data_IF_989709716107
#
_entry.id   IF_989709716107
#
_cell.length_a   1.000
_cell.length_b   1.000
_cell.length_c   1.000
_cell.angle_alpha   90.00
_cell.angle_beta   90.00
_cell.angle_gamma   90.00
#
_symmetry.space_group_name_H-M   'P 1'
#
loop_
_entity.id
_entity.type
_entity.pdbx_description
1 polymer ?
#
# COMPACT_ATOMS: atom_id res chain seq x y z
N UNK A 1 -14.69 16.53 14.49
CA UNK A 1 -15.74 15.36 14.32
C UNK A 1 -14.76 14.11 14.41
N UNK A 2 -15.80 13.06 15.31
CA UNK A 2 -14.79 11.64 15.40
C UNK A 2 -15.16 10.04 14.33
N UNK A 3 -14.12 9.59 14.08
CA UNK A 3 -14.56 8.28 13.54
C UNK A 3 -13.95 7.63 14.26
N UNK A 4 -14.41 6.00 14.04
CA UNK A 4 -13.48 4.96 14.69
C UNK A 4 -12.42 4.50 13.61
N UNK A 5 -11.20 4.60 13.97
CA UNK A 5 -10.08 3.68 13.20
C UNK A 5 -9.94 2.42 13.52
N UNK A 6 -9.89 1.18 12.61
CA UNK A 6 -9.57 -0.19 13.42
C UNK A 6 -8.83 -0.73 12.31
N UNK A 7 -7.62 -0.64 12.94
CA UNK A 7 -6.25 -1.40 12.41
C UNK A 7 -6.30 -3.12 12.62
N UNK A 8 -6.38 -3.95 11.47
CA UNK A 8 -6.27 -5.02 11.02
C UNK A 8 -4.85 -5.28 11.18
N UNK A 9 -3.96 -5.91 11.82
CA UNK A 9 -2.66 -6.40 12.06
C UNK A 9 -2.40 -7.81 12.14
N UNK A 10 -1.22 -8.55 11.72
CA UNK A 10 -1.11 -10.11 11.37
C UNK A 10 -0.82 -10.60 13.43
N UNK A 11 -0.76 -9.83 13.96
CA UNK A 11 -0.20 -10.25 15.46
C UNK A 11 -1.37 -9.55 17.04
N UNK A 12 -2.30 -8.36 15.81
CA UNK A 12 -3.33 -7.86 16.99
C UNK A 12 -4.29 -6.63 16.19
N UNK A 13 -5.48 -6.59 16.65
CA UNK A 13 -6.50 -5.41 15.99
C UNK A 13 -6.38 -4.70 17.15
N UNK A 14 -6.27 -3.59 16.37
CA UNK A 14 -6.76 -2.19 17.11
C UNK A 14 -7.73 -1.29 16.56
N UNK A 15 -8.28 -0.49 18.02
CA UNK A 15 -9.36 0.52 17.10
C UNK A 15 -9.10 1.69 18.37
N UNK A 16 -9.46 2.82 18.03
CA UNK A 16 -9.30 3.63 18.82
C UNK A 16 -10.60 5.00 18.03
N UNK A 17 -11.39 5.43 18.51
CA UNK A 17 -11.72 6.76 18.23
C UNK A 17 -11.00 7.46 18.13
N UNK A 18 -11.34 8.65 16.62
CA UNK A 18 -10.25 9.77 15.79
C UNK A 18 -10.47 10.93 15.61
N UNK A 19 -10.47 11.88 16.58
CA UNK A 19 -10.70 13.31 16.12
C UNK A 19 -10.13 14.00 14.97
N UNK A 20 -10.80 13.39 13.77
CA UNK A 20 -10.50 13.89 12.50
C UNK A 20 -9.84 15.63 12.04
N UNK A 21 -10.06 16.34 12.90
CA UNK A 21 -9.25 17.35 13.09
C UNK A 21 -7.39 17.55 13.54
N UNK A 22 -7.50 16.83 14.87
CA UNK A 22 -6.34 16.69 15.08
C UNK A 22 -5.48 15.66 15.08
N UNK A 23 -6.33 14.32 14.73
CA UNK A 23 -5.70 12.91 14.63
C UNK A 23 -5.13 12.26 15.50
N UNK A 24 -5.91 12.60 16.39
CA UNK A 24 -5.53 12.33 18.18
C UNK A 24 -6.37 11.13 18.25
N UNK A 25 -6.30 10.78 19.57
CA UNK A 25 -7.23 9.58 19.68
C UNK A 25 -8.00 10.40 20.64
N UNK A 26 -9.43 10.47 20.47
CA UNK A 26 -10.54 10.41 21.28
C UNK A 26 -11.10 9.65 22.72
N UNK A 27 -10.36 8.54 22.57
CA UNK A 27 -10.51 7.31 24.24
C UNK A 27 -9.27 6.65 23.90
N UNK A 28 -8.69 5.92 25.09
CA UNK A 28 -7.84 4.81 25.17
C UNK A 28 -7.80 4.43 24.19
N UNK A 29 -6.65 3.01 23.25
CA UNK A 29 -6.99 2.68 22.22
C UNK A 29 -7.15 1.11 23.13
N UNK A 30 -7.77 0.28 22.02
CA UNK A 30 -8.72 -0.77 22.80
C UNK A 30 -7.52 -2.07 21.68
N UNK A 31 -7.22 -3.06 22.05
CA UNK A 31 -6.39 -4.00 21.24
C UNK A 31 -6.68 -5.08 21.37
N UNK A 32 -7.45 -6.43 20.67
CA UNK A 32 -7.82 -7.87 20.67
C UNK A 32 -6.53 -8.28 19.53
N UNK A 33 -6.01 -9.57 20.58
CA UNK A 33 -5.33 -10.87 19.48
C UNK A 33 -5.99 -11.13 18.26
N UNK A 34 -5.18 -10.82 16.80
CA UNK A 34 -5.58 -11.60 15.43
C UNK A 34 -6.16 -12.80 16.04
N UNK A 35 -6.91 -13.36 15.28
CA UNK A 35 -7.40 -14.73 15.92
C UNK A 35 -6.17 -15.90 15.23
N UNK A 36 -6.08 -17.09 15.05
CA UNK A 36 -5.28 -18.28 14.49
C UNK A 36 -5.83 -19.23 14.54
N UNK A 37 -6.56 -19.65 13.06
CA UNK A 37 -6.29 -18.77 11.96
C UNK A 37 -7.08 -18.18 11.76
N UNK A 38 -6.44 -16.63 11.03
CA UNK A 38 -7.26 -15.54 10.70
C UNK A 38 -7.89 -15.30 9.38
N UNK A 39 -8.87 -15.99 9.75
CA UNK A 39 -10.43 -16.65 8.56
C UNK A 39 -10.79 -15.50 8.63
N UNK A 40 -11.66 -15.36 7.37
CA UNK A 40 -13.04 -13.88 7.22
C UNK A 40 -13.77 -14.05 8.37
N UNK A 41 -13.95 -14.82 8.84
CA UNK A 41 -14.90 -14.83 9.30
C UNK A 41 -14.90 -14.26 10.92
N UNK A 42 -13.56 -15.30 11.55
CA UNK A 42 -13.06 -15.13 13.31
C UNK A 42 -12.45 -13.69 13.34
N UNK A 43 -11.58 -12.61 11.47
CA UNK A 43 -11.74 -11.48 12.41
C UNK A 43 -13.11 -10.32 12.10
N UNK A 44 -13.75 -10.93 11.26
CA UNK A 44 -15.18 -9.81 11.35
C UNK A 44 -15.70 -10.13 12.63
N UNK A 45 -15.52 -11.36 13.42
CA UNK A 45 -16.33 -11.29 14.77
C UNK A 45 -15.33 -10.23 16.18
N UNK A 46 -14.14 -10.12 15.87
CA UNK A 46 -12.79 -9.17 16.63
C UNK A 46 -13.56 -8.22 15.91
N UNK A 47 -13.54 -7.42 14.92
CA UNK A 47 -14.03 -6.41 14.54
C UNK A 47 -15.39 -5.40 15.36
N UNK A 48 -16.50 -6.70 15.33
CA UNK A 48 -17.58 -6.25 15.82
C UNK A 48 -17.31 -6.32 17.56
N UNK A 49 -16.33 -7.12 17.97
CA UNK A 49 -16.19 -6.67 19.62
C UNK A 49 -15.38 -5.87 19.76
N UNK A 50 -14.10 -5.26 18.72
CA UNK A 50 -14.06 -3.41 18.98
C UNK A 50 -14.71 -2.24 19.06
N UNK A 51 -15.73 -2.57 17.70
CA UNK A 51 -17.12 -1.39 17.16
C UNK A 51 -17.79 -1.02 18.46
N UNK A 52 -18.15 -2.42 19.36
CA UNK A 52 -19.02 -2.83 20.70
C UNK A 52 -18.24 -2.34 21.56
N UNK A 53 -16.97 -2.45 21.66
CA UNK A 53 -15.98 -1.69 22.49
C UNK A 53 -16.53 -0.56 23.04
N UNK A 54 -16.54 0.15 21.71
CA UNK A 54 -17.02 1.78 22.03
C UNK A 54 -18.08 1.65 21.76
N UNK A 55 -19.00 0.95 21.92
CA UNK A 55 -20.74 1.39 21.72
C UNK A 55 -21.15 2.31 20.84
N UNK A 56 -19.85 2.42 19.48
CA UNK A 56 -19.58 3.35 18.51
C UNK A 56 -20.76 3.00 17.48
N UNK A 57 -21.17 4.37 17.51
CA UNK A 57 -22.28 4.83 16.18
C UNK A 57 -21.75 6.19 15.45
N UNK A 58 -21.34 6.00 13.68
CA UNK A 58 -20.61 6.82 13.48
C UNK A 58 -20.08 6.05 12.07
N UNK A 59 -19.15 6.79 11.27
CA UNK A 59 -18.28 6.90 10.48
C UNK A 59 -16.92 5.65 11.02
N UNK A 60 -17.13 4.59 10.33
CA UNK A 60 -15.71 3.54 10.80
C UNK A 60 -14.79 3.22 9.67
N UNK A 61 -13.66 4.00 9.68
CA UNK A 61 -12.99 3.12 8.54
C UNK A 61 -12.30 2.08 9.21
N UNK A 62 -11.60 1.01 8.34
CA UNK A 62 -10.54 -0.51 8.62
C UNK A 62 -9.50 -0.29 8.02
N UNK A 63 -8.73 -1.02 8.37
CA UNK A 63 -7.12 -1.19 7.74
C UNK A 63 -7.18 -2.70 7.38
N UNK A 64 -6.57 -3.27 6.13
CA UNK A 64 -6.41 -4.55 5.80
C UNK A 64 -4.82 -4.45 5.10
N UNK A 65 -4.85 -5.66 5.44
CA UNK A 65 -2.91 -6.08 5.50
C UNK A 65 -3.02 -6.37 4.23
N UNK A 66 -2.66 -5.89 2.94
CA UNK A 66 -3.03 -6.32 1.44
C UNK A 66 -3.95 -5.62 0.64
N UNK A 67 -3.80 -5.53 -0.91
CA UNK A 67 -4.68 -5.20 -1.82
C UNK A 67 -5.92 -5.40 -1.18
N UNK A 68 -6.62 -3.70 -1.87
CA UNK A 68 -8.10 -3.63 -1.32
C UNK A 68 -8.90 -3.29 -2.70
N UNK A 69 -9.79 -3.88 -4.12
CA UNK A 69 -9.85 -3.14 -4.26
C UNK A 69 -11.59 -3.33 -4.74
N UNK A 70 -11.89 -1.64 -4.37
CA UNK A 70 -13.68 -1.67 -4.62
C UNK A 70 -14.31 -2.08 -2.91
N UNK A 71 -13.62 -2.82 -2.38
CA UNK A 71 -14.36 -3.35 -1.00
C UNK A 71 -13.56 -4.76 -1.06
N UNK A 72 -13.01 -5.35 -2.17
CA UNK A 72 -12.60 -6.94 -2.59
C UNK A 72 -11.05 -6.68 -2.04
N UNK A 73 -10.95 -8.05 -1.47
CA UNK A 73 -9.22 -7.85 -0.88
C UNK A 73 -8.74 -8.63 -2.29
N UNK A 74 -7.24 -8.57 -2.76
CA UNK A 74 -6.79 -9.20 -3.93
C UNK A 74 -5.53 -9.71 -3.20
N UNK A 75 -4.82 -9.51 -2.22
CA UNK A 75 -3.50 -10.19 -1.67
C UNK A 75 -4.06 -10.41 -0.15
N UNK A 76 -3.43 -11.09 0.70
CA UNK A 76 -3.44 -11.31 2.18
C UNK A 76 -2.36 -11.89 2.27
N UNK A 77 -0.88 -11.46 2.52
CA UNK A 77 0.40 -11.61 3.05
C UNK A 77 0.53 -12.29 4.32
N UNK A 78 -0.37 -11.53 5.36
CA UNK A 78 0.01 -12.18 6.85
C UNK A 78 -1.64 -12.64 7.20
N UNK A 79 -2.64 -12.81 6.36
CA UNK A 79 -3.88 -13.64 6.76
C UNK A 79 -3.73 -14.74 5.73
N UNK A 80 -5.00 -14.92 6.17
CA UNK A 80 -5.21 -16.47 5.55
C UNK A 80 -6.06 -16.32 4.21
N UNK A 81 -5.62 -17.41 3.37
CA UNK A 81 -5.79 -16.84 2.09
C UNK A 81 -7.18 -17.18 1.43
N UNK A 82 -7.94 -17.65 2.41
CA UNK A 82 -9.74 -17.22 1.77
C UNK A 82 -10.08 -15.71 1.98
N UNK A 83 -9.19 -14.74 2.41
CA UNK A 83 -9.67 -13.63 2.18
C UNK A 83 -9.46 -13.14 0.76
N UNK A 84 -8.65 -13.86 -0.12
CA UNK A 84 -8.15 -13.37 -1.72
C UNK A 84 -9.74 -13.79 -1.91
N UNK A 85 -10.22 -12.77 -3.04
CA UNK A 85 -11.34 -12.42 -3.72
C UNK A 85 -12.96 -12.23 -3.05
N UNK A 86 -12.55 -12.29 -1.73
CA UNK A 86 -13.49 -12.31 -1.09
C UNK A 86 -13.86 -10.33 -0.70
N UNK A 87 -15.55 -10.41 -1.20
CA UNK A 87 -15.87 -8.73 -0.84
C UNK A 87 -15.90 -9.02 0.98
N UNK A 88 -14.84 -7.93 1.12
CA UNK A 88 -14.14 -8.12 2.73
C UNK A 88 -14.96 -6.91 3.21
N UNK A 89 -15.55 -5.87 2.37
CA UNK A 89 -16.29 -4.59 2.94
C UNK A 89 -17.30 -5.15 3.44
N UNK A 90 -18.10 -5.76 2.60
CA UNK A 90 -19.61 -6.68 2.61
C UNK A 90 -20.10 -7.02 4.24
N UNK A 91 -18.88 -8.25 4.00
CA UNK A 91 -18.34 -8.90 5.29
C UNK A 91 -18.42 -8.35 6.39
N UNK A 92 -17.63 -7.30 6.86
CA UNK A 92 -16.67 -6.91 7.80
C UNK A 92 -18.29 -5.37 7.84
N UNK A 93 -18.85 -5.00 7.05
CA UNK A 93 -20.00 -4.21 7.29
C UNK A 93 -21.12 -4.78 7.61
N UNK A 94 -21.70 -6.04 7.98
CA UNK A 94 -22.49 -6.85 8.30
C UNK A 94 -22.13 -7.18 9.57
N UNK A 95 -21.01 -7.49 10.60
CA UNK A 95 -20.05 -7.84 11.32
C UNK A 95 -19.91 -6.84 12.27
N UNK A 96 -19.94 -5.31 12.13
CA UNK A 96 -20.05 -3.86 12.67
C UNK A 96 -21.89 -3.49 12.51
N UNK A 97 -22.59 -3.96 11.84
CA UNK A 97 -24.07 -3.79 11.91
C UNK A 97 -23.63 -2.21 11.39
N UNK A 98 -22.68 -1.39 10.67
CA UNK A 98 -22.82 -0.12 10.13
C UNK A 98 -21.90 -0.40 8.67
N UNK A 99 -21.68 0.96 7.87
CA UNK A 99 -20.86 0.93 6.83
C UNK A 99 -19.48 1.22 7.71
N UNK A 100 -18.49 0.59 6.92
CA UNK A 100 -17.24 0.69 7.10
C UNK A 100 -16.23 0.60 5.70
N UNK A 101 -15.76 1.51 5.62
CA UNK A 101 -14.85 2.21 4.63
C UNK A 101 -13.07 1.15 5.15
N UNK A 102 -12.82 0.26 3.82
CA UNK A 102 -11.86 -0.72 3.84
C UNK A 102 -11.11 -0.24 2.77
N UNK A 103 -9.68 0.13 3.70
CA UNK A 103 -8.27 0.36 2.69
C UNK A 103 -7.02 -0.16 3.14
N UNK A 104 -5.93 -0.23 2.42
CA UNK A 104 -4.59 -0.85 2.55
C UNK A 104 -3.79 -0.58 3.93
N UNK A 105 -3.16 -0.83 4.62
CA UNK A 105 -2.66 -0.52 5.64
C UNK A 105 -1.80 0.31 5.80
N UNK A 106 -0.68 -0.01 4.67
CA UNK A 106 0.56 1.07 4.26
C UNK A 106 -0.38 2.46 3.81
N UNK A 107 -1.10 2.58 2.96
CA UNK A 107 -2.07 3.67 2.51
C UNK A 107 -2.84 4.49 4.07
N UNK A 108 -3.08 3.55 4.83
CA UNK A 108 -3.93 4.58 5.90
C UNK A 108 -2.31 5.41 6.04
N UNK A 109 -1.53 4.53 6.63
CA UNK A 109 -0.83 4.96 7.78
C UNK A 109 -0.13 6.06 6.49
N UNK A 110 -0.02 6.22 5.51
CA UNK A 110 0.40 7.21 4.83
C UNK A 110 -0.55 8.63 4.90
N UNK A 111 -2.26 8.49 4.50
CA UNK A 111 -3.17 9.09 4.51
C UNK A 111 -2.35 10.15 5.83
N UNK A 112 -2.80 9.23 7.46
CA UNK A 112 -2.42 9.80 8.56
C UNK A 112 -1.07 10.96 8.36
N UNK A 113 -0.24 10.46 7.82
CA UNK A 113 1.20 11.04 7.38
C UNK A 113 0.78 12.20 7.13
N UNK A 114 0.74 12.34 6.06
CA UNK A 114 0.01 13.30 4.99
C UNK A 114 -0.97 14.45 5.48
N UNK A 115 -1.69 13.81 6.46
CA UNK A 115 -2.78 14.80 7.20
C UNK A 115 -2.08 15.48 8.33
N UNK A 116 -1.30 14.69 9.30
CA UNK A 116 -1.22 15.30 10.53
C UNK A 116 0.63 15.14 11.22
N UNK A 117 1.03 14.40 10.09
CA UNK A 117 2.47 13.84 9.98
C UNK A 117 3.54 14.54 9.38
N UNK A 118 4.72 13.26 9.28
CA UNK A 118 5.72 14.06 8.39
C UNK A 118 5.53 14.75 6.69
N UNK A 119 4.18 14.45 6.41
CA UNK A 119 3.92 14.49 5.11
C UNK A 119 3.03 15.95 5.01
N UNK A 120 2.70 16.76 5.74
CA UNK A 120 1.45 17.61 6.06
C UNK A 120 2.50 18.34 5.63
N UNK A 121 1.17 19.15 4.30
CA UNK A 121 1.35 20.26 3.10
C UNK A 121 2.81 20.24 2.51
N UNK A 122 3.05 19.09 2.33
CA UNK A 122 4.62 18.63 1.08
C UNK A 122 3.93 18.68 -0.20
N UNK A 123 4.20 19.59 -1.33
CA UNK A 123 3.53 19.34 -2.31
C UNK A 123 4.61 18.22 -3.34
N UNK A 124 4.34 17.68 -4.79
CA UNK A 124 4.54 16.87 -5.54
C UNK A 124 3.96 15.52 -5.10
N UNK A 125 5.51 14.68 -5.24
CA UNK A 125 5.66 13.32 -5.05
C UNK A 125 5.86 12.68 -4.26
N UNK A 126 4.99 12.39 -2.81
CA UNK A 126 5.46 12.08 -1.49
C UNK A 126 5.78 10.65 -1.37
N UNK A 127 6.78 9.44 -1.61
CA UNK A 127 6.69 8.41 -1.33
C UNK A 127 6.99 7.62 0.37
N UNK A 128 5.65 7.33 1.04
CA UNK A 128 5.71 6.55 2.46
C UNK A 128 6.08 5.76 2.05
N UNK A 129 7.16 4.68 2.81
CA UNK A 129 7.73 3.29 2.97
C UNK A 129 7.45 2.81 4.68
N UNK A 130 7.03 1.65 5.06
CA UNK A 130 6.96 1.21 6.30
C UNK A 130 7.95 0.04 6.01
N UNK A 131 8.38 -0.13 6.94
CA UNK A 131 9.40 -1.71 7.24
C UNK A 131 9.24 -2.30 8.71
N UNK A 132 8.63 -3.03 8.47
CA UNK A 132 7.89 -4.30 9.43
C UNK A 132 8.10 -5.95 8.97
N UNK A 133 7.06 -6.87 8.78
CA UNK A 133 6.87 -8.01 8.70
C UNK A 133 7.51 -7.85 7.02
N UNK A 134 6.88 -7.04 6.46
CA UNK A 134 7.13 -6.84 4.47
C UNK A 134 7.69 -5.54 4.79
N UNK A 135 7.38 -5.04 3.17
CA UNK A 135 7.60 -3.43 3.24
C UNK A 135 6.36 -2.82 2.55
N UNK A 136 5.53 -2.22 3.57
CA UNK A 136 4.05 -1.86 2.69
C UNK A 136 4.80 -0.37 1.52
N UNK A 137 3.80 0.28 0.73
CA UNK A 137 4.24 1.52 0.31
C UNK A 137 2.83 2.51 0.30
N UNK A 138 3.17 3.83 0.27
CA UNK A 138 2.05 4.55 -0.19
C UNK A 138 2.90 5.56 -0.98
N UNK A 139 1.94 6.23 -1.84
CA UNK A 139 2.36 6.90 -3.16
C UNK A 139 1.40 7.87 -3.16
N UNK A 140 2.15 9.28 -3.05
CA UNK A 140 1.12 10.24 -3.31
C UNK A 140 1.63 11.47 -4.25
N UNK A 141 0.75 12.31 -4.55
CA UNK A 141 0.46 13.12 -5.83
C UNK A 141 -0.54 14.39 -5.44
N UNK A 142 0.75 15.27 -5.31
CA UNK A 142 -0.15 16.38 -4.57
C UNK A 142 -1.15 16.87 -3.48
N UNK A 143 -0.79 15.39 -2.55
CA UNK A 143 -1.59 15.11 -1.18
C UNK A 143 -2.43 14.20 -1.67
N UNK A 144 -2.69 13.55 -2.93
CA UNK A 144 -3.60 12.56 -3.52
C UNK A 144 -3.13 11.13 -3.24
N UNK A 145 -3.54 10.45 -2.96
CA UNK A 145 -3.27 9.32 -2.93
C UNK A 145 -3.37 8.51 -3.87
N UNK A 146 -2.35 7.88 -4.51
CA UNK A 146 -2.22 6.30 -5.46
C UNK A 146 -2.28 5.15 -4.71
N UNK A 147 -3.59 4.77 -4.57
CA UNK A 147 -3.91 3.81 -3.92
C UNK A 147 -3.20 1.97 -4.00
N UNK A 148 -3.19 1.30 -2.89
CA UNK A 148 -2.72 -0.09 -3.67
C UNK A 148 -1.33 -0.10 -3.73
N UNK A 149 -0.17 0.56 -3.97
CA UNK A 149 0.70 0.54 -4.49
C UNK A 149 1.69 -0.78 -3.34
N UNK A 150 2.45 -1.38 -4.18
CA UNK A 150 3.25 -3.08 -3.57
C UNK A 150 4.80 -2.63 -4.03
N UNK A 151 5.25 -1.52 -4.08
CA UNK A 151 6.63 -1.32 -4.54
C UNK A 151 7.59 -2.15 -3.45
N UNK A 152 7.23 -2.98 -2.16
CA UNK A 152 7.78 -3.82 -1.36
C UNK A 152 8.29 -4.64 -2.33
N UNK A 153 7.45 -4.87 -3.65
CA UNK A 153 7.94 -6.14 -4.24
C UNK A 153 8.79 -5.80 -5.57
N UNK A 154 9.25 -4.92 -5.81
CA UNK A 154 9.84 -4.15 -6.29
C UNK A 154 11.51 -5.40 -6.21
N UNK A 155 11.70 -6.22 -7.25
CA UNK A 155 12.67 -7.27 -7.58
C UNK A 155 14.06 -6.63 -7.48
N UNK A 156 15.37 -6.60 -6.58
CA UNK A 156 16.19 -6.42 -6.57
C UNK A 156 17.58 -7.53 -6.60
N UNK A 157 18.25 -7.47 -7.76
CA UNK A 157 19.25 -8.71 -7.72
C UNK A 157 18.48 -9.71 -7.68
N UNK A 158 17.33 -10.12 -8.33
CA UNK A 158 16.63 -11.48 -8.23
C UNK A 158 15.75 -11.93 -6.97
N UNK A 159 15.20 -10.48 -6.24
CA UNK A 159 14.73 -11.06 -4.96
C UNK A 159 13.74 -9.96 -4.95
N UNK A 160 12.45 -10.20 -3.97
CA UNK A 160 12.02 -8.97 -3.10
C UNK A 160 12.56 -8.30 -3.10
N UNK A 161 12.06 -6.94 -2.27
CA UNK A 161 12.62 -6.10 -2.04
C UNK A 161 12.84 -6.20 -0.33
N UNK A 162 11.92 -6.78 0.14
CA UNK A 162 11.29 -6.91 1.56
C UNK A 162 11.74 -8.23 1.34
N UNK A 163 12.55 -9.50 1.07
CA UNK A 163 13.37 -10.34 1.41
C UNK A 163 14.98 -9.63 2.07
N UNK A 164 14.62 -8.41 1.66
CA UNK A 164 16.35 -7.91 1.37
C UNK A 164 16.24 -6.94 2.70
N UNK A 165 15.34 -6.06 2.92
CA UNK A 165 15.07 -4.75 3.48
C UNK A 165 14.33 -4.65 4.56
N UNK A 166 13.54 -5.76 4.72
CA UNK A 166 12.32 -5.51 5.57
C UNK A 166 12.79 -5.45 7.00
N UNK A 167 12.32 -4.87 8.03
CA UNK A 167 12.54 -5.56 9.53
C UNK A 167 12.77 -6.71 9.87
N UNK A 168 11.76 -7.79 9.30
CA UNK A 168 11.91 -9.00 9.74
C UNK A 168 13.10 -9.63 8.89
N UNK A 169 13.53 -9.51 8.25
CA UNK A 169 14.88 -9.82 6.66
C UNK A 169 16.01 -9.06 7.74
N UNK A 170 15.96 -7.56 8.00
CA UNK A 170 17.14 -7.49 9.38
C UNK A 170 17.07 -8.80 10.82
N UNK A 171 16.29 -8.74 11.07
CA UNK A 171 16.18 -9.88 12.33
C UNK A 171 16.76 -10.70 11.90
N UNK A 172 15.80 -11.52 11.03
CA UNK A 172 15.99 -12.74 10.46
C UNK A 172 17.88 -13.40 10.45
N UNK A 173 18.19 -12.73 9.67
CA UNK A 173 19.54 -12.26 9.09
C UNK A 173 20.62 -11.81 10.20
N UNK A 174 20.22 -11.84 11.05
CA UNK A 174 20.98 -10.90 12.08
C UNK A 174 22.04 -9.80 11.47
N UNK A 175 21.15 -8.94 10.71
CA UNK A 175 21.64 -8.15 10.10
C UNK A 175 22.68 -6.58 10.95
N UNK A 176 23.25 -5.83 10.99
CA UNK A 176 23.77 -4.69 11.51
C UNK A 176 23.01 -4.07 11.50
N UNK A 177 23.04 -2.41 11.51
CA UNK A 177 22.16 -1.44 11.61
C UNK A 177 22.68 -1.00 9.96
N UNK A 178 24.42 -1.20 9.87
CA UNK A 178 25.26 -0.57 9.14
C UNK A 178 24.86 -1.47 7.57
N UNK A 179 25.07 -2.94 7.93
CA UNK A 179 24.24 -3.54 6.31
C UNK A 179 23.10 -3.35 6.03
N UNK A 180 21.87 -3.76 7.27
CA UNK A 180 20.51 -3.40 6.64
C UNK A 180 20.42 -1.50 6.31
N UNK A 181 20.83 -0.56 6.32
CA UNK A 181 20.88 0.66 5.98
C UNK A 181 21.64 0.51 4.51
N UNK A 182 22.47 -0.44 4.14
CA UNK A 182 23.16 -0.57 3.13
C UNK A 182 21.78 -0.88 2.27
N UNK A 183 21.10 -2.09 2.45
CA UNK A 183 19.88 -2.87 1.44
C UNK A 183 18.85 -1.61 1.34
N UNK A 184 18.19 -0.92 2.75
CA UNK A 184 17.08 0.19 2.39
C UNK A 184 17.81 1.08 1.37
N UNK A 185 19.21 1.94 1.78
CA UNK A 185 19.12 2.55 0.39
C UNK A 185 19.43 2.34 -0.62
N UNK A 186 19.96 1.07 -1.05
CA UNK A 186 19.68 0.52 -2.21
C UNK A 186 18.20 0.32 -2.73
N UNK A 187 17.48 0.13 -1.83
CA UNK A 187 16.20 0.34 -2.16
C UNK A 187 15.11 1.22 -2.46
N UNK A 188 15.77 2.56 -1.83
CA UNK A 188 15.72 3.62 -1.83
C UNK A 188 16.02 4.46 -3.24
N UNK A 189 17.58 4.04 -3.85
CA UNK A 189 18.26 4.54 -4.71
C UNK A 189 17.16 4.25 -6.10
N UNK A 190 16.17 3.23 -5.93
CA UNK A 190 15.45 2.34 -7.04
C UNK A 190 14.41 2.63 -7.14
N UNK A 191 13.65 3.70 -5.64
CA UNK A 191 11.92 4.10 -6.05
C UNK A 191 12.89 5.67 -6.27
N UNK A 192 13.77 6.21 -6.05
CA UNK A 192 14.54 7.89 -6.64
C UNK A 192 14.36 7.85 -7.71
N UNK A 193 14.97 6.86 -8.36
CA UNK A 193 14.91 6.19 -10.19
C UNK A 193 13.92 6.72 -10.94
N UNK A 194 12.77 5.75 -9.71
CA UNK A 194 11.21 5.47 -10.69
C UNK A 194 10.18 6.48 -10.60
N UNK A 195 10.19 7.05 -9.33
CA UNK A 195 9.23 8.43 -8.99
C UNK A 195 10.13 9.64 -8.81
N UNK A 196 11.39 9.62 -8.80
CA UNK A 196 11.63 11.05 -8.15
C UNK A 196 10.83 12.00 -7.27
N UNK A 197 10.87 11.21 -6.14
CA UNK A 197 10.23 11.65 -4.77
C UNK A 197 10.85 12.76 -4.31
N UNK A 198 10.04 14.09 -3.95
CA UNK A 198 10.13 15.08 -3.26
C UNK A 198 10.28 15.38 -1.72
N UNK A 199 9.80 13.90 -1.23
CA UNK A 199 9.98 13.80 -0.05
C UNK A 199 9.90 11.95 0.03
N UNK A 200 10.83 11.28 0.63
CA UNK A 200 10.51 9.41 1.47
C UNK A 200 10.26 9.80 3.04
N UNK A 201 8.90 9.23 3.01
CA UNK A 201 8.65 9.21 4.78
C UNK A 201 8.79 7.66 4.79
N UNK A 202 10.04 7.10 6.21
CA UNK A 202 10.51 6.14 6.53
C UNK A 202 9.18 5.72 7.94
N UNK A 203 8.27 5.00 7.82
CA UNK A 203 7.01 4.50 8.67
C UNK A 203 7.57 3.00 9.46
N UNK A 204 6.69 2.23 10.15
CA UNK A 204 6.71 0.92 10.33
C UNK A 204 7.14 1.03 11.46
N UNK A 205 7.58 -0.42 12.88
CA UNK A 205 7.73 -0.03 13.84
C UNK A 205 9.30 0.03 14.02
N UNK A 206 10.50 0.09 13.31
CA UNK A 206 11.84 0.44 13.61
C UNK A 206 12.00 1.84 13.12
N UNK A 207 11.07 2.62 12.56
CA UNK A 207 11.35 3.98 12.30
C UNK A 207 11.38 4.38 13.58
N UNK A 208 10.76 4.38 14.89
CA UNK A 208 11.30 4.80 15.78
C UNK A 208 12.80 4.42 16.34
N UNK A 209 13.64 3.53 15.57
CA UNK A 209 14.79 4.05 15.62
C UNK A 209 15.83 4.26 14.70
N UNK A 210 15.12 5.27 14.06
CA UNK A 210 15.55 6.10 12.36
C UNK A 210 16.74 6.61 13.06
N UNK A 211 17.09 7.18 13.73
CA UNK A 211 18.71 7.60 14.19
C UNK A 211 20.07 6.94 13.92
N UNK A 212 19.65 5.37 14.11
CA UNK A 212 20.51 3.94 13.79
C UNK A 212 21.29 4.31 12.18
N UNK A 213 19.98 4.34 11.72
CA UNK A 213 20.09 4.09 9.98
C UNK A 213 19.55 4.83 9.11
N UNK A 214 18.90 6.20 9.31
CA UNK A 214 19.23 7.14 8.34
C UNK A 214 20.64 7.93 8.14
N UNK A 215 21.44 8.33 9.43
CA UNK A 215 22.30 8.76 9.48
C UNK A 215 23.37 8.35 8.23
N UNK A 216 23.24 6.45 8.00
CA UNK A 216 23.86 5.90 7.26
C UNK A 216 23.94 5.52 6.16
N UNK A 217 22.26 6.11 5.38
CA UNK A 217 22.09 6.72 4.17
C UNK A 217 22.80 7.61 3.01
N UNK A 218 23.52 7.09 2.03
CA UNK A 218 24.34 8.27 1.46
C UNK A 218 23.69 7.73 -0.04
N UNK A 219 23.79 9.49 -0.76
CA UNK A 219 23.38 9.28 -2.30
C UNK A 219 22.26 9.55 -2.64
N UNK A 220 21.37 9.30 -1.77
CA UNK A 220 19.98 10.04 -2.40
C UNK A 220 19.95 11.32 -2.72
N UNK A 221 18.98 12.03 -3.33
CA UNK A 221 19.02 13.41 -3.45
C UNK A 221 17.79 13.65 -2.61
N UNK A 222 16.65 12.87 -2.68
CA UNK A 222 15.72 13.13 -2.12
C UNK A 222 15.40 12.88 -0.89
N UNK A 223 14.52 14.26 -0.08
CA UNK A 223 14.81 14.29 1.24
C UNK A 223 14.09 12.86 2.14
N UNK A 224 14.67 12.44 3.33
CA UNK A 224 14.27 11.01 3.51
C UNK A 224 14.25 11.48 4.93
N UNK A 225 12.87 11.30 5.91
CA UNK A 225 12.69 11.75 7.22
C UNK A 225 11.81 10.72 7.85
N UNK A 226 11.86 10.30 9.26
CA UNK A 226 10.97 9.53 10.02
C UNK A 226 9.36 9.88 9.76
N UNK A 227 8.87 8.76 9.77
CA UNK A 227 7.28 8.95 10.48
C UNK A 227 6.80 9.57 11.78
N UNK A 228 6.15 10.54 11.51
CA UNK A 228 5.58 11.50 12.53
C UNK A 228 4.63 10.29 13.94
N UNK A 229 3.93 9.48 13.41
CA UNK A 229 2.42 9.33 14.34
C UNK A 229 2.88 8.16 14.41
N UNK A 230 4.12 7.08 13.93
CA UNK A 230 4.17 6.00 14.62
C UNK A 230 3.16 4.94 14.50
N UNK A 231 2.90 4.39 15.81
CA UNK A 231 1.70 2.61 15.86
C UNK A 231 0.39 3.71 15.70
N UNK A 232 0.60 4.70 15.61
CA UNK A 232 -0.64 5.04 15.61
C UNK A 232 -1.18 5.74 14.24
N UNK A 233 -0.54 5.76 13.24
CA UNK A 233 -1.04 5.93 11.95
C UNK A 233 -2.16 5.24 11.14
N UNK A 234 -1.92 4.06 11.40
CA UNK A 234 -2.94 3.12 11.12
C UNK A 234 -4.34 3.74 10.99
N UNK A 235 -4.33 3.48 12.62
CA UNK A 235 -5.84 3.85 13.06
C UNK A 235 -6.05 5.44 12.79
N UNK A 236 -5.63 6.33 12.59
CA UNK A 236 -6.05 7.07 12.07
C UNK A 236 -5.73 7.65 10.82
N UNK A 237 -5.31 7.05 10.11
CA UNK A 237 -5.40 7.13 8.54
C UNK A 237 -6.77 5.96 8.21
N UNK A 238 -6.66 5.10 8.84
CA UNK A 238 -8.03 4.24 8.56
C UNK A 238 -9.91 5.02 9.10
N UNK A 239 -9.14 5.99 10.25
CA UNK A 239 -10.82 6.90 10.46
C UNK A 239 -10.67 7.76 9.40
N UNK A 240 -9.58 8.03 9.53
CA UNK A 240 -9.84 9.46 8.38
C UNK A 240 -10.11 9.28 6.59
N UNK A 241 -9.63 7.76 6.60
CA UNK A 241 -10.92 6.97 5.04
C UNK A 241 -11.61 7.10 5.56
N UNK A 242 -12.84 7.01 6.38
CA UNK A 242 -13.76 6.86 6.69
C UNK A 242 -14.63 8.68 6.68
N UNK A 243 -14.07 9.50 6.55
CA UNK A 243 -14.66 11.09 6.45
C UNK A 243 -15.27 11.06 4.91
N UNK A 244 -16.47 11.63 4.90
CA UNK A 244 -17.40 11.76 3.46
C UNK A 244 -16.40 12.81 2.47
N UNK A 245 -15.75 13.62 2.67
CA UNK A 245 -14.56 14.47 1.90
C UNK A 245 -13.20 14.14 1.93
N UNK A 246 -12.83 12.58 2.23
CA UNK A 246 -12.09 12.06 2.32
C UNK A 246 -11.51 11.52 1.03
N UNK A 247 -10.53 12.43 -0.08
CA UNK A 247 -10.63 12.02 -1.51
C UNK A 247 -9.70 10.88 -1.47
N UNK A 248 -10.00 9.46 -1.13
CA UNK A 248 -9.99 8.96 -1.82
C UNK A 248 -11.30 8.49 -3.21
N UNK A 249 -10.79 8.76 -4.75
CA UNK A 249 -12.09 8.81 -5.56
C UNK A 249 -12.36 7.11 -5.49
N UNK A 250 -13.11 7.06 -4.59
CA UNK A 250 -14.29 5.76 -5.10
C UNK A 250 -15.09 6.33 -5.88
N UNK A 251 -14.70 6.40 -7.18
CA UNK A 251 -15.48 6.24 -8.10
C UNK A 251 -16.81 4.74 -7.61
N UNK A 252 -18.18 5.57 -7.54
CA UNK A 252 -18.97 4.12 -7.49
C UNK A 252 -19.11 4.44 -9.06
N UNK A 253 -19.00 2.78 -9.14
CA UNK A 253 -19.38 2.16 -10.00
C UNK A 253 -20.25 2.91 -11.19
N UNK A 254 -20.34 3.86 -11.77
CA UNK A 254 -21.23 4.05 -13.19
C UNK A 254 -21.14 3.13 -13.99
N UNK A 255 -22.04 2.25 -14.24
CA UNK A 255 -21.93 1.46 -15.11
C UNK A 255 -21.58 1.42 -16.10
N UNK A 256 -20.83 0.10 -16.58
CA UNK A 256 -20.15 0.06 -18.20
C UNK A 256 -20.92 0.39 -19.10
N UNK A 257 -20.94 1.90 -19.15
CA UNK A 257 -21.23 2.19 -20.50
C UNK A 257 -20.32 2.12 -21.77
N UNK A 258 -20.30 1.33 -22.55
CA UNK A 258 -19.70 0.52 -23.50
C UNK A 258 -18.95 2.52 -24.10
N UNK A 259 -17.69 2.03 -24.34
CA UNK A 259 -17.01 3.00 -25.36
C UNK A 259 -17.49 3.03 -26.66
N UNK A 260 -18.03 4.07 -27.19
CA UNK A 260 -19.09 4.09 -28.54
C UNK A 260 -17.27 4.26 -29.61
N UNK A 261 -16.68 4.29 -29.27
CA UNK A 261 -15.44 4.57 -30.49
C UNK A 261 -14.78 3.16 -30.84
N UNK A 262 -14.75 2.05 -30.76
CA UNK A 262 -14.61 1.30 -31.89
C UNK A 262 -15.81 0.75 -32.48
N UNK A 263 -16.63 1.34 -33.08
CA UNK A 263 -17.76 0.71 -34.11
C UNK A 263 -17.03 1.82 -35.58
N UNK A 264 -15.80 0.87 -36.45
CA UNK A 264 -15.57 1.68 -37.13
C UNK A 264 -14.31 0.96 -38.08
N UNK A 265 -14.33 -0.27 -37.41
CA UNK A 265 -13.04 -0.89 -38.66
C UNK A 265 -13.86 -1.64 -39.57
N UNK A 266 -13.93 -1.59 -41.03
CA UNK A 266 -14.96 -2.34 -41.89
C UNK A 266 -13.98 -3.67 -42.02
N UNK A 267 -14.76 -4.72 -41.69
CA UNK A 267 -14.07 -5.85 -42.11
C UNK A 267 -14.01 -5.84 -43.79
N UNK A 268 -12.89 -6.34 -44.50
CA UNK A 268 -12.34 -7.03 -45.18
C UNK A 268 -12.95 -8.29 -45.76
N UNK A 269 -13.54 -8.15 -46.79
CA UNK A 269 -14.27 -9.40 -47.27
C UNK A 269 -12.96 -10.60 -48.19
N UNK A 270 -12.33 -11.86 -46.97
CA UNK A 270 -11.72 -12.52 -47.44
C UNK A 270 -12.39 -13.36 -48.61
N UNK A 271 -12.04 -12.67 -49.96
CA UNK A 271 -11.63 -13.53 -51.45
C UNK A 271 -11.19 -14.40 -51.78
N UNK A 272 -11.23 -15.96 -51.60
CA UNK A 272 -10.19 -16.95 -52.37
C UNK A 272 -9.72 -16.78 -53.50
N UNK A 273 -8.52 -17.19 -53.48
CA UNK A 273 -7.89 -18.03 -54.85
C UNK A 273 -6.50 -17.18 -55.16
N UNK A 274 -5.56 -18.35 -55.35
CA UNK A 274 -4.25 -18.15 -55.97
C UNK A 274 -2.78 -18.35 -55.53
N UNK A 275 -2.53 -19.30 -55.78
CA UNK A 275 -1.33 -20.09 -56.25
C UNK A 275 -0.33 -19.18 -56.50
N UNK A 276 1.05 -19.36 -55.97
CA UNK A 276 2.22 -19.15 -56.96
C UNK A 276 3.52 -18.55 -55.86
N UNK A 277 4.43 -19.34 -55.87
CA UNK A 277 5.66 -19.11 -55.64
C UNK A 277 6.62 -18.17 -54.99
N UNK A 278 7.26 -18.52 -54.11
CA UNK A 278 9.08 -18.18 -53.82
C UNK A 278 9.73 -16.90 -54.16
N UNK A 279 9.94 -16.31 -53.28
CA UNK A 279 10.93 -15.28 -53.32
C UNK A 279 11.38 -14.57 -51.73
N UNK A 280 12.44 -14.99 -51.39
CA UNK A 280 13.50 -15.10 -50.31
C UNK A 280 14.10 -13.46 -50.69
N UNK A 281 13.17 -12.51 -49.79
CA UNK A 281 14.44 -10.92 -49.29
C UNK A 281 14.19 -10.89 -48.07
N UNK A 282 15.80 -11.05 -47.61
CA UNK A 282 16.59 -10.90 -46.62
C UNK A 282 15.94 -9.60 -45.87
N UNK A 283 16.15 -9.24 -44.40
CA UNK A 283 15.98 -8.10 -43.73
C UNK A 283 17.24 -7.78 -43.51
N UNK A 284 17.64 -6.30 -43.22
CA UNK A 284 18.66 -6.08 -43.42
C UNK A 284 19.17 -6.11 -41.72
N UNK A 285 20.74 -6.54 -41.26
CA UNK A 285 20.68 -7.07 -40.31
C UNK A 285 21.65 -5.50 -39.47
N UNK A 286 21.45 -5.63 -38.23
CA UNK A 286 21.66 -4.40 -37.09
C UNK A 286 23.10 -4.96 -37.06
N UNK A 287 24.48 -4.22 -36.65
CA UNK A 287 25.60 -4.32 -36.86
C UNK A 287 25.55 -4.26 -35.30
N UNK A 288 26.62 -5.54 -35.12
CA UNK A 288 26.74 -5.93 -33.33
C UNK A 288 28.00 -5.29 -33.25
N UNK A 289 28.19 -4.37 -32.21
CA UNK A 289 28.99 -3.73 -31.09
C UNK A 289 29.99 -4.78 -30.65
N UNK A 290 31.28 -4.53 -31.43
CA UNK A 290 32.68 -5.50 -31.05
C UNK A 290 32.76 -5.57 -29.71
N UNK A 291 33.58 -6.31 -28.83
CA UNK A 291 34.36 -6.15 -27.75
C UNK A 291 35.53 -5.69 -28.15
N UNK A 292 36.37 -4.99 -27.36
CA UNK A 292 37.63 -4.60 -27.30
C UNK A 292 38.48 -5.47 -26.62
N UNK A 293 39.78 -5.40 -27.31
CA UNK A 293 40.95 -6.69 -26.78
C UNK A 293 41.69 -6.23 -25.62
N UNK A 294 41.89 -7.36 -24.84
CA UNK A 294 43.19 -7.00 -24.10
C UNK A 294 42.90 -7.42 -22.40
#
# INVERSE_FOLDING_TARGET
>A
MHALGIDIGGTGMKAAPVDLETGKFAADRVKIATPRPAVPDAVAEVVQKLVEAFSWSGPIGCTFPGVVTNGVTRTAANLDPAWIGLDARALLCKAAGQDIRLINDADAAGVAEMTFGAGKGEPGTVFMVTFGTGIGSALFVDGILVPNTEFGHLEIRGKDSEERASERAKVANEMSWKHWAKNVNEYLDHIEALLSPQLVIVGGGISKQSEKFLPLMTGLQTRVVPAAMYNDAGIAGAAMSAHPGSAAPVRAGAGATANPSLAGVPETAATRGGSGTSGDQGLPGFPDPGLPPG
#
